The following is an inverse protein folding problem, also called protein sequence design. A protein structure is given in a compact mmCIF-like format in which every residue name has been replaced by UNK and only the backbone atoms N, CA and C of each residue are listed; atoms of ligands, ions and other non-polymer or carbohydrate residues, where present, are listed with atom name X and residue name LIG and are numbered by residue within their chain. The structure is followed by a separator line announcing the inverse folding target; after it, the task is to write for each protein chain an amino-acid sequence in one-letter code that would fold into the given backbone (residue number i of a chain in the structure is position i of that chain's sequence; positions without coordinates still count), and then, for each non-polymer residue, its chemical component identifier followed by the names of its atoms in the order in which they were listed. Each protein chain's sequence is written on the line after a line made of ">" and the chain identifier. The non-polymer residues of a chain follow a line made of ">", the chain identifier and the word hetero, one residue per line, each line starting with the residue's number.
data_IF_428647489383
#
_entry.id   IF_428647489383
#
_cell.length_a   1.000
_cell.length_b   1.000
_cell.length_c   1.000
_cell.angle_alpha   90.00
_cell.angle_beta   90.00
_cell.angle_gamma   90.00
#
_symmetry.space_group_name_H-M   'P 1'
#
loop_
_entity.id
_entity.type
_entity.pdbx_description
1 polymer ?
#
# COMPACT_ATOMS: atom_id res chain seq x y z
N UNK A 1 6.54 -5.64 -2.86
CA UNK A 1 7.34 -4.66 -3.04
C UNK A 1 7.07 -3.90 -2.22
N UNK A 2 6.17 -2.75 -2.22
CA UNK A 2 5.98 -1.73 -1.19
C UNK A 2 5.81 -2.22 0.52
N UNK A 3 5.36 -3.49 0.43
CA UNK A 3 5.31 -3.98 1.96
C UNK A 3 6.93 -3.87 2.26
N UNK A 4 8.14 -4.60 1.42
CA UNK A 4 9.41 -4.99 1.50
C UNK A 4 9.89 -3.65 1.90
N UNK A 5 9.42 -2.59 1.04
CA UNK A 5 9.97 -0.88 0.83
C UNK A 5 9.36 -0.57 2.17
N UNK A 6 8.27 -0.60 2.57
CA UNK A 6 7.65 0.04 3.95
C UNK A 6 8.69 -0.64 5.06
N UNK A 7 9.07 -1.89 4.80
CA UNK A 7 9.92 -2.34 6.38
C UNK A 7 11.48 -1.81 6.15
N UNK A 8 11.83 -1.05 5.30
CA UNK A 8 12.52 -0.58 4.93
C UNK A 8 13.06 1.10 5.57
N UNK A 9 12.02 1.86 5.11
CA UNK A 9 11.72 2.73 5.53
C UNK A 9 11.47 2.81 7.22
N UNK A 10 10.37 1.72 7.64
CA UNK A 10 10.05 1.88 9.27
C UNK A 10 11.68 1.51 9.99
N UNK A 11 12.46 1.06 9.44
CA UNK A 11 14.13 0.49 9.76
C UNK A 11 14.54 2.31 9.83
N UNK A 12 14.80 3.22 8.65
CA UNK A 12 15.26 4.25 8.68
C UNK A 12 14.81 4.98 9.69
N UNK A 13 12.88 5.13 9.95
CA UNK A 13 12.68 6.04 10.68
C UNK A 13 13.00 5.03 12.21
N UNK A 14 12.70 4.44 12.50
CA UNK A 14 13.63 3.68 13.78
C UNK A 14 15.13 3.92 14.43
N UNK A 15 15.98 4.21 13.28
CA UNK A 15 17.12 4.77 13.47
C UNK A 15 16.87 6.87 13.21
N UNK A 16 16.28 7.10 13.27
CA UNK A 16 15.98 8.71 13.24
C UNK A 16 16.80 9.13 11.99
N UNK A 17 16.83 8.26 10.93
CA UNK A 17 17.32 9.29 9.35
C UNK A 17 15.81 9.78 9.06
N UNK A 18 16.32 11.11 8.32
CA UNK A 18 15.37 11.61 7.80
C UNK A 18 14.31 10.60 6.42
N UNK A 19 13.37 11.07 6.47
CA UNK A 19 12.24 10.43 5.54
C UNK A 19 12.19 10.84 4.38
N UNK A 20 12.00 10.56 3.33
CA UNK A 20 11.57 11.33 2.27
C UNK A 20 9.55 10.98 2.28
N UNK A 21 9.41 11.61 1.27
CA UNK A 21 7.68 11.80 1.23
C UNK A 21 7.30 10.55 0.92
N UNK A 22 7.51 10.10 -0.06
CA UNK A 22 7.80 8.41 -0.26
C UNK A 22 8.35 7.31 0.76
N UNK A 23 8.78 7.26 1.37
CA UNK A 23 9.06 6.67 2.42
C UNK A 23 7.81 6.50 3.55
N UNK A 24 7.25 7.89 3.49
CA UNK A 24 5.83 8.45 4.43
C UNK A 24 4.75 7.43 3.75
N UNK A 25 4.74 7.60 2.70
CA UNK A 25 3.46 6.79 1.90
C UNK A 25 3.91 4.98 2.10
N UNK A 26 5.08 4.84 2.43
CA UNK A 26 5.23 3.52 2.37
C UNK A 26 5.38 2.65 3.89
N UNK A 27 5.37 3.55 4.45
CA UNK A 27 5.16 3.46 6.06
C UNK A 27 4.00 3.51 6.26
N UNK A 28 3.09 4.25 5.57
CA UNK A 28 1.23 4.22 5.87
C UNK A 28 1.07 2.98 5.35
N UNK A 29 1.68 2.54 4.23
CA UNK A 29 1.03 1.34 3.40
C UNK A 29 1.23 0.14 4.11
N UNK A 30 2.60 0.20 4.71
CA UNK A 30 2.73 -1.14 5.47
C UNK A 30 1.87 -1.38 6.58
N UNK A 31 1.83 -0.12 7.16
CA UNK A 31 0.63 -0.65 8.30
C UNK A 31 -0.69 -1.00 7.82
N UNK A 32 -1.33 -0.39 7.16
CA UNK A 32 -2.27 -1.03 6.54
C UNK A 32 -2.51 -2.03 5.98
N UNK A 33 -1.24 -2.56 5.38
CA UNK A 33 -1.25 -4.39 4.52
C UNK A 33 -1.16 -4.70 5.72
N UNK A 34 -0.47 -5.14 6.83
CA UNK A 34 -0.31 -5.86 7.83
C UNK A 34 -2.12 -5.84 8.97
N UNK A 35 -2.74 -4.56 8.87
CA UNK A 35 -3.64 -4.33 9.54
C UNK A 35 -5.14 -5.02 9.02
N UNK A 36 -4.80 -5.00 7.63
CA UNK A 36 -5.96 -6.02 6.55
C UNK A 36 -5.97 -7.06 6.17
N UNK A 37 -4.20 -7.45 5.95
CA UNK A 37 -4.52 -8.81 5.88
C UNK A 37 -3.51 -9.78 6.08
N UNK A 38 -2.51 -9.40 6.94
CA UNK A 38 -1.51 -10.29 7.98
C UNK A 38 -2.17 -10.54 9.29
N UNK A 39 -3.58 -10.08 10.00
CA UNK A 39 -4.04 -10.35 10.56
C UNK A 39 -4.72 -11.72 10.64
N UNK A 40 -4.27 -12.34 12.09
CA UNK A 40 -5.15 -13.69 11.84
C UNK A 40 -7.05 -14.09 11.99
N UNK A 41 -7.46 -13.02 12.46
CA UNK A 41 -8.73 -12.87 12.35
C UNK A 41 -9.26 -12.41 11.11
N UNK A 42 -8.60 -12.19 10.72
CA UNK A 42 -8.73 -11.83 8.75
C UNK A 42 -9.17 -12.68 7.74
N UNK A 43 -10.22 -13.35 7.48
CA UNK A 43 -11.08 -14.22 6.96
C UNK A 43 -11.67 -13.53 5.91
N UNK A 44 -11.04 -13.30 4.44
CA UNK A 44 -11.54 -12.45 3.59
C UNK A 44 -11.33 -13.53 1.86
N UNK A 45 -12.41 -13.92 1.53
CA UNK A 45 -12.01 -14.62 -0.25
C UNK A 45 -10.86 -13.38 -0.99
N UNK A 46 -10.36 -14.67 -1.71
CA UNK A 46 -9.50 -13.63 -2.41
C UNK A 46 -9.80 -12.79 -3.44
N UNK A 47 -10.86 -12.96 -4.22
CA UNK A 47 -11.25 -11.54 -5.17
C UNK A 47 -11.20 -10.20 -3.86
N UNK A 48 -12.34 -10.73 -2.72
CA UNK A 48 -11.93 -9.69 -1.88
C UNK A 48 -10.70 -8.94 -1.43
N UNK A 49 -10.04 -9.72 -1.38
CA UNK A 49 -8.61 -9.01 -0.50
C UNK A 49 -7.87 -8.06 -1.69
N UNK A 50 -8.20 -8.62 -3.30
CA UNK A 50 -7.48 -8.21 -4.17
C UNK A 50 -8.07 -6.95 -4.36
N UNK A 51 -9.52 -6.47 -4.31
CA UNK A 51 -10.68 -5.24 -4.10
C UNK A 51 -9.83 -4.15 -3.20
N UNK A 52 -9.79 -4.83 -2.09
CA UNK A 52 -9.17 -3.68 -0.70
C UNK A 52 -7.76 -3.86 -1.25
N UNK A 53 -6.75 -4.51 -1.94
CA UNK A 53 -5.65 -4.00 -1.52
C UNK A 53 -5.49 -3.09 -2.86
N UNK A 54 -6.52 -2.89 -3.84
CA UNK A 54 -6.43 -1.49 -4.53
C UNK A 54 -6.94 -0.46 -4.33
N UNK A 55 -8.05 -0.26 -2.89
CA UNK A 55 -8.45 0.41 -2.03
C UNK A 55 -7.17 0.75 -1.46
N UNK A 56 -6.30 -0.11 -0.60
CA UNK A 56 -5.10 0.22 0.44
C UNK A 56 -4.01 0.68 -0.73
N UNK A 57 -3.97 0.87 -1.97
CA UNK A 57 -2.79 1.15 -3.06
C UNK A 57 -3.39 2.90 -2.92
N UNK A 58 -4.51 2.87 -3.28
CA UNK A 58 -5.61 4.26 -3.68
C UNK A 58 -5.27 5.25 -2.58
N UNK A 59 -5.41 4.52 -1.62
CA UNK A 59 -5.27 5.47 -0.23
C UNK A 59 -3.82 6.04 0.27
N UNK A 60 -2.67 5.09 -0.08
CA UNK A 60 -1.43 5.50 0.11
C UNK A 60 -0.62 6.27 -1.33
N UNK A 61 -0.98 5.34 -2.78
CA UNK A 61 -0.21 6.51 -3.48
C UNK A 61 -1.07 6.43 -4.85
N UNK A 62 -0.07 7.50 -5.71
CA UNK A 62 -1.25 7.50 -6.91
C UNK A 62 -1.10 6.80 -7.67
N UNK A 63 -1.91 6.60 -8.91
CA UNK A 63 -1.49 5.82 -10.25
C UNK A 63 -0.08 5.76 -10.55
N UNK A 64 0.58 7.22 -10.83
CA UNK A 64 1.60 7.08 -11.10
C UNK A 64 3.22 6.54 -10.39
N UNK A 65 3.02 6.09 -9.13
CA UNK A 65 3.82 6.01 -8.28
C UNK A 65 3.69 4.29 -8.64
N UNK A 66 2.85 3.32 -9.14
CA UNK A 66 2.31 2.39 -9.05
C UNK A 66 3.43 1.39 -9.56
N UNK A 67 3.96 1.54 -10.47
CA UNK A 67 4.42 0.88 -11.35
C UNK A 67 4.07 -0.18 -12.03
N UNK A 68 2.67 -0.12 -12.29
CA UNK A 68 2.20 -1.60 -12.30
C UNK A 68 1.73 -1.18 -14.29
N UNK A 69 1.39 -2.33 -14.40
CA UNK A 69 0.76 -1.83 -16.08
C UNK A 69 -0.33 -0.91 -16.16
N UNK A 70 -0.40 -0.04 -17.21
CA UNK A 70 -1.64 0.46 -17.10
C UNK A 70 -2.92 0.16 -16.96
N UNK A 71 -3.09 -1.09 -18.58
CA UNK A 71 -4.35 -1.75 -18.35
C UNK A 71 -5.11 -2.31 -16.77
N UNK A 72 -4.44 -2.10 -15.98
CA UNK A 72 -4.20 -2.66 -14.42
C UNK A 72 -5.57 -1.52 -13.73
N UNK A 73 -4.01 -0.66 -13.38
CA UNK A 73 -4.35 0.57 -13.15
C UNK A 73 -5.91 1.18 -13.34
N UNK A 74 -6.27 1.11 -15.00
CA UNK A 74 -7.11 1.92 -15.28
C UNK A 74 -8.60 1.23 -15.28
N UNK A 75 -8.53 -0.47 -14.92
CA UNK A 75 -9.23 -1.12 -14.63
C UNK A 75 -9.57 -1.14 -12.80
N UNK A 76 -8.73 -1.18 -12.13
CA UNK A 76 -8.87 -1.46 -10.95
C UNK A 76 -8.16 -0.34 -9.86
N UNK A 77 -7.56 0.53 -10.40
CA UNK A 77 -7.41 1.84 -9.46
C UNK A 77 -8.36 2.45 -8.78
N UNK A 78 -8.99 2.51 -7.53
CA UNK A 78 -10.02 3.17 -7.61
C UNK A 78 -10.24 4.80 -7.98
N UNK A 79 -10.65 5.07 -9.15
CA UNK A 79 -11.20 6.51 -9.72
C UNK A 79 -11.27 7.12 -7.87
N UNK A 80 -10.83 8.21 -7.47
CA UNK A 80 -11.00 8.85 -6.29
C UNK A 80 -12.35 9.44 -6.25
N UNK A 81 -13.30 8.85 -5.48
CA UNK A 81 -14.43 8.84 -5.51
C UNK A 81 -14.41 10.79 -4.50
N UNK A 82 -14.81 11.46 -4.97
CA UNK A 82 -14.54 12.88 -4.33
C UNK A 82 -15.16 13.17 -2.97
#
# INVERSE_FOLDING_TARGET
>A
RFYAEAQEAEKKQAMAFELSPFDDKLIKFGRFFRERFMDIEVSMPVTEALDRCWETLAECFEQGELLMKQDLIDKYFPSASS
#
